data_IF_664024659254
#
_entry.id   IF_664024659254
#
_cell.length_a   1.000
_cell.length_b   1.000
_cell.length_c   1.000
_cell.angle_alpha   90.00
_cell.angle_beta   90.00
_cell.angle_gamma   90.00
#
_symmetry.space_group_name_H-M   'P 1'
#
loop_
_entity.id
_entity.type
_entity.pdbx_description
1 polymer ?
#
# COMPACT_ATOMS: atom_id res chain seq x y z
N UNK A 1 -5.67 24.60 52.44
CA UNK A 1 -7.26 24.22 52.07
C UNK A 1 -7.25 24.79 50.91
N UNK A 2 -6.82 24.58 49.57
CA UNK A 2 -7.50 25.10 48.71
C UNK A 2 -8.64 24.69 48.16
N UNK A 3 -9.53 25.69 47.47
CA UNK A 3 -10.94 24.93 46.89
C UNK A 3 -10.44 24.06 45.54
N UNK A 4 -11.20 23.24 45.31
CA UNK A 4 -11.03 22.61 44.53
C UNK A 4 -12.32 23.22 43.43
N UNK A 5 -11.76 24.08 42.38
CA UNK A 5 -12.15 24.70 41.44
C UNK A 5 -13.85 23.16 40.55
N UNK A 6 -14.28 23.46 39.87
CA UNK A 6 -15.27 22.75 39.57
C UNK A 6 -14.42 21.71 38.64
N UNK A 7 -14.44 20.45 38.80
CA UNK A 7 -13.51 19.35 37.31
C UNK A 7 -15.05 19.45 36.45
N UNK A 8 -14.55 20.19 35.29
CA UNK A 8 -15.26 19.72 34.34
C UNK A 8 -15.56 18.58 33.34
N UNK A 9 -16.44 18.27 32.99
CA UNK A 9 -16.30 16.54 32.51
C UNK A 9 -15.30 17.37 31.26
N UNK A 10 -14.17 16.98 31.10
CA UNK A 10 -13.41 17.27 29.96
C UNK A 10 -13.39 16.56 28.66
N UNK A 11 -14.82 16.05 27.79
CA UNK A 11 -14.54 15.63 26.73
C UNK A 11 -13.43 15.69 25.61
N UNK A 12 -12.29 14.97 26.59
CA UNK A 12 -11.04 14.86 25.93
C UNK A 12 -11.34 13.84 24.11
N UNK A 13 -10.91 14.26 23.51
CA UNK A 13 -10.71 13.09 22.29
C UNK A 13 -9.43 12.64 22.30
N UNK A 14 -9.34 10.96 21.72
CA UNK A 14 -8.19 10.70 21.83
C UNK A 14 -7.01 10.84 21.48
N UNK A 15 -7.35 12.34 20.32
CA UNK A 15 -6.08 13.06 20.01
C UNK A 15 -5.60 14.08 21.37
N UNK A 16 -6.48 14.49 21.72
CA UNK A 16 -6.13 15.50 22.89
C UNK A 16 -5.22 14.46 23.88
N UNK A 17 -6.34 13.47 24.17
CA UNK A 17 -5.07 12.75 25.76
C UNK A 17 -3.85 11.96 25.22
N UNK A 18 -3.63 11.74 24.01
CA UNK A 18 -2.62 11.19 23.51
C UNK A 18 -1.45 12.00 22.85
N UNK A 19 -2.09 13.43 22.06
CA UNK A 19 -1.08 14.28 21.48
C UNK A 19 -1.19 15.64 21.98
N UNK A 20 -1.80 16.01 23.12
CA UNK A 20 -1.29 16.99 23.58
C UNK A 20 -0.40 17.60 24.42
N UNK A 21 0.39 18.57 23.59
CA UNK A 21 1.49 19.03 24.71
C UNK A 21 1.60 20.12 25.53
N UNK A 22 2.24 20.89 26.28
CA UNK A 22 1.83 22.67 26.87
C UNK A 22 3.17 23.36 26.45
N UNK A 23 3.50 24.38 25.92
CA UNK A 23 4.78 25.15 26.30
C UNK A 23 4.54 25.89 27.27
N UNK A 24 5.75 25.62 28.26
CA UNK A 24 6.02 26.56 29.25
C UNK A 24 7.06 27.59 29.48
N UNK A 25 6.40 28.51 29.04
CA UNK A 25 7.81 29.95 29.27
C UNK A 25 7.15 30.26 30.78
N UNK A 26 8.35 30.32 31.48
CA UNK A 26 8.67 31.03 32.48
C UNK A 26 9.20 32.60 32.46
N UNK A 27 8.46 33.16 33.36
CA UNK A 27 9.38 34.72 33.17
C UNK A 27 9.52 35.21 34.67
N UNK A 28 10.17 35.45 35.46
CA UNK A 28 11.01 36.40 36.46
C UNK A 28 10.59 37.57 36.51
N UNK A 29 9.66 38.33 37.31
CA UNK A 29 10.02 39.98 37.78
C UNK A 29 11.30 40.37 38.40
N UNK A 30 11.89 40.78 38.19
CA UNK A 30 13.50 41.51 38.10
C UNK A 30 13.30 42.37 39.62
N UNK A 31 11.93 43.19 39.98
CA UNK A 31 11.37 43.96 41.01
C UNK A 31 11.02 43.03 42.22
N UNK A 32 10.27 42.28 41.66
CA UNK A 32 9.40 41.70 43.04
C UNK A 32 9.56 40.09 42.97
N UNK A 33 10.67 39.81 42.67
CA UNK A 33 10.68 37.87 42.26
C UNK A 33 9.96 37.20 42.15
N UNK A 34 8.68 37.76 41.54
CA UNK A 34 7.43 37.00 41.36
C UNK A 34 7.52 36.41 40.15
N UNK A 35 7.42 34.82 40.03
CA UNK A 35 7.58 34.44 38.86
C UNK A 35 6.37 33.90 37.82
N UNK A 36 6.21 34.25 36.64
CA UNK A 36 4.88 34.61 36.00
C UNK A 36 5.02 32.80 34.78
N UNK A 37 4.24 32.27 35.11
CA UNK A 37 4.21 30.44 34.04
C UNK A 37 3.15 31.01 33.21
N UNK A 38 3.23 30.99 32.06
CA UNK A 38 2.47 30.91 30.93
C UNK A 38 2.72 29.52 30.17
N UNK A 39 1.34 28.77 30.06
CA UNK A 39 1.07 27.45 29.51
C UNK A 39 0.70 27.40 27.97
N UNK A 40 1.11 27.39 26.67
CA UNK A 40 0.16 27.46 25.94
C UNK A 40 0.11 25.79 25.43
N UNK A 41 -1.24 25.89 24.91
CA UNK A 41 -1.49 24.30 23.72
C UNK A 41 -0.34 24.05 22.99
N UNK A 42 0.51 22.69 22.63
CA UNK A 42 1.08 22.44 21.48
C UNK A 42 0.16 21.98 20.68
N UNK A 43 -0.19 21.99 19.72
CA UNK A 43 -1.41 21.27 18.70
C UNK A 43 -0.74 20.73 17.27
N UNK A 44 0.49 20.70 17.58
CA UNK A 44 1.23 20.33 15.92
C UNK A 44 2.64 19.25 16.64
N UNK A 45 2.07 18.11 15.98
CA UNK A 45 3.12 16.19 16.37
C UNK A 45 4.24 16.69 14.77
N UNK A 46 5.00 16.62 14.72
CA UNK A 46 5.65 15.65 13.86
C UNK A 46 5.62 13.95 13.93
N UNK A 47 5.40 13.62 12.61
CA UNK A 47 4.86 12.05 12.97
C UNK A 47 5.73 11.56 11.63
N UNK A 48 6.47 10.43 11.64
CA UNK A 48 7.05 10.00 10.24
C UNK A 48 5.94 9.57 9.46
N UNK A 49 6.39 10.00 8.09
CA UNK A 49 5.74 9.50 6.96
C UNK A 49 5.84 7.94 6.51
N UNK A 50 4.65 7.56 6.56
CA UNK A 50 4.63 5.84 6.31
C UNK A 50 5.49 5.52 5.13
N UNK A 51 6.23 4.68 4.90
CA UNK A 51 6.95 4.43 4.01
C UNK A 51 6.13 3.35 2.78
N UNK A 52 6.22 3.51 1.61
CA UNK A 52 5.25 2.50 0.74
C UNK A 52 5.98 1.54 1.19
N UNK A 53 5.11 0.29 1.04
CA UNK A 53 5.10 -0.80 0.94
C UNK A 53 4.83 -1.22 -0.33
N UNK A 54 4.32 -1.03 -1.06
CA UNK A 54 3.72 -1.72 -2.27
C UNK A 54 4.33 -0.59 -3.92
N UNK A 55 4.37 -1.27 -4.84
CA UNK A 55 4.49 -0.34 -5.58
C UNK A 55 3.32 -0.77 -7.17
N UNK A 56 2.81 -0.10 -8.22
CA UNK A 56 2.33 0.04 -8.95
C UNK A 56 2.82 -0.91 -10.12
N UNK A 57 1.91 -1.88 -10.78
CA UNK A 57 1.94 -2.62 -12.09
C UNK A 57 0.91 -2.90 -12.44
N UNK A 58 0.84 -2.52 -13.89
CA UNK A 58 0.38 -2.10 -15.02
C UNK A 58 0.34 -3.80 -16.31
N UNK A 59 -0.90 -4.38 -15.96
CA UNK A 59 -1.23 -5.34 -16.36
C UNK A 59 -2.38 -5.20 -17.50
N UNK A 60 -1.96 -6.06 -18.68
CA UNK A 60 -2.66 -6.33 -19.52
C UNK A 60 -3.44 -7.16 -19.60
N UNK A 61 -5.04 -7.21 -18.98
CA UNK A 61 -6.26 -8.35 -19.33
C UNK A 61 -6.28 -8.78 -20.70
N UNK A 62 -6.17 -10.00 -20.92
CA UNK A 62 -6.85 -10.69 -22.45
C UNK A 62 -7.66 -11.48 -21.80
N UNK A 63 -9.20 -11.40 -21.94
CA UNK A 63 -9.97 -12.64 -21.51
C UNK A 63 -10.10 -13.34 -23.22
N UNK A 64 -10.85 -14.41 -22.17
CA UNK A 64 -11.72 -15.35 -23.18
C UNK A 64 -12.13 -15.22 -24.06
N UNK A 65 -12.34 -15.23 -25.32
CA UNK A 65 -13.15 -14.46 -26.32
C UNK A 65 -13.01 -14.04 -27.78
N UNK A 66 -13.44 -13.22 -28.64
CA UNK A 66 -13.03 -12.05 -29.36
C UNK A 66 -12.08 -11.17 -29.11
N UNK A 67 -11.09 -10.89 -29.25
CA UNK A 67 -9.40 -10.34 -29.10
C UNK A 67 -9.80 -9.04 -28.74
N UNK A 68 -11.34 -8.07 -29.25
CA UNK A 68 -11.50 -6.82 -28.29
C UNK A 68 -12.01 -7.14 -26.75
N UNK A 69 -11.68 -8.00 -26.39
CA UNK A 69 -11.78 -7.76 -24.90
C UNK A 69 -10.56 -7.84 -23.95
N UNK A 70 -10.17 -6.58 -24.28
CA UNK A 70 -8.56 -6.47 -23.26
C UNK A 70 -8.46 -5.33 -22.51
N UNK A 71 -8.19 -5.23 -21.48
CA UNK A 71 -8.75 -4.55 -19.95
C UNK A 71 -6.91 -3.99 -19.81
N UNK A 72 -6.16 -2.87 -19.94
CA UNK A 72 -4.96 -2.81 -18.69
C UNK A 72 -5.36 -2.04 -17.38
N UNK A 73 -5.13 -2.63 -16.79
CA UNK A 73 -5.37 -2.65 -14.88
C UNK A 73 -4.41 -1.80 -14.06
N UNK A 74 -4.48 -1.47 -13.05
CA UNK A 74 -3.09 -1.14 -12.44
C UNK A 74 -3.29 -1.96 -10.95
N UNK A 75 -2.36 -2.90 -10.40
CA UNK A 75 -2.51 -3.80 -9.57
C UNK A 75 -1.52 -3.20 -8.60
N UNK A 76 -2.02 -2.95 -6.96
CA UNK A 76 -0.37 -2.56 -6.19
C UNK A 76 0.16 -3.77 -5.49
N UNK A 77 0.90 -4.01 -5.70
CA UNK A 77 2.05 -5.18 -5.28
C UNK A 77 2.77 -4.91 -4.50
N UNK A 78 3.06 -6.32 -3.30
CA UNK A 78 4.35 -5.60 -2.46
C UNK A 78 5.82 -5.58 -3.06
N UNK A 79 6.53 -4.23 -2.57
CA UNK A 79 7.64 -4.43 -2.75
C UNK A 79 8.42 -5.95 -3.09
N UNK A 80 8.50 -6.84 -2.35
CA UNK A 80 9.23 -7.94 -2.14
C UNK A 80 8.39 -8.52 -2.04
N UNK A 81 8.56 -9.93 -2.80
CA UNK A 81 7.95 -11.47 -2.63
C UNK A 81 7.96 -12.06 -3.94
N UNK A 82 7.07 -12.77 -4.42
CA UNK A 82 6.69 -13.96 -5.65
C UNK A 82 5.60 -13.32 -6.55
N UNK A 83 6.21 -13.57 -7.73
CA UNK A 83 5.14 -13.48 -8.90
C UNK A 83 3.64 -13.74 -8.51
N UNK A 84 3.34 -14.99 -7.40
CA UNK A 84 2.25 -15.35 -6.74
C UNK A 84 1.36 -14.34 -6.19
N UNK A 85 1.86 -13.01 -5.88
CA UNK A 85 1.31 -12.37 -5.46
C UNK A 85 0.45 -11.04 -6.28
N UNK A 86 1.18 -10.76 -7.45
CA UNK A 86 1.01 -10.37 -8.75
C UNK A 86 -0.42 -11.04 -9.07
N UNK A 87 -0.33 -12.39 -9.26
CA UNK A 87 -1.29 -13.39 -10.16
C UNK A 87 -2.73 -13.01 -9.19
N UNK A 88 -2.73 -13.39 -7.55
CA UNK A 88 -3.72 -12.99 -6.94
C UNK A 88 -3.86 -11.60 -7.03
N UNK A 89 -3.04 -10.66 -7.26
CA UNK A 89 -3.37 -8.96 -7.19
C UNK A 89 -4.55 -9.24 -8.92
N UNK A 90 -4.24 -9.52 -9.59
CA UNK A 90 -4.94 -9.50 -10.96
C UNK A 90 -6.04 -10.26 -11.10
N UNK A 91 -6.45 -11.52 -10.12
CA UNK A 91 -7.17 -12.28 -9.67
C UNK A 91 -8.18 -11.50 -9.01
N UNK A 92 -8.36 -10.75 -7.64
CA UNK A 92 -8.92 -10.23 -7.22
C UNK A 92 -9.46 -8.91 -8.28
N UNK A 93 -8.66 -8.24 -9.00
CA UNK A 93 -9.63 -7.19 -9.99
C UNK A 93 -10.15 -7.41 -10.72
N UNK A 94 -9.94 -8.68 -11.27
CA UNK A 94 -10.25 -9.31 -12.46
C UNK A 94 -11.69 -10.72 -12.41
N UNK A 95 -11.78 -11.19 -11.35
CA UNK A 95 -12.50 -12.27 -10.84
C UNK A 95 -12.24 -13.23 -11.40
N UNK A 96 -10.73 -13.46 -12.57
CA UNK A 96 -10.71 -14.88 -12.96
C UNK A 96 -10.08 -15.72 -12.09
N UNK A 97 -9.93 -16.61 -11.92
CA UNK A 97 -9.12 -17.53 -11.04
C UNK A 97 -8.20 -17.58 -11.15
N UNK A 98 -6.54 -17.79 -10.30
CA UNK A 98 -5.69 -17.45 -10.23
C UNK A 98 -5.25 -18.53 -11.27
N UNK A 99 -5.47 -20.12 -10.90
CA UNK A 99 -4.95 -20.87 -11.73
C UNK A 99 -5.36 -20.98 -13.21
N UNK A 100 -6.18 -19.73 -13.51
CA UNK A 100 -6.57 -19.49 -15.21
C UNK A 100 -6.42 -18.30 -15.84
N UNK A 101 -5.09 -17.72 -14.77
CA UNK A 101 -4.58 -16.73 -15.25
C UNK A 101 -2.62 -17.00 -15.28
N UNK A 102 -2.61 -16.91 -16.95
CA UNK A 102 -1.26 -16.63 -17.28
C UNK A 102 -0.77 -15.66 -17.39
N UNK A 103 0.14 -15.34 -17.20
CA UNK A 103 0.90 -14.16 -16.73
C UNK A 103 3.05 -14.23 -17.90
N UNK A 104 2.68 -13.28 -18.75
CA UNK A 104 3.76 -13.46 -19.78
C UNK A 104 4.09 -12.13 -19.62
N UNK A 105 5.30 -11.55 -20.39
CA UNK A 105 5.83 -10.27 -20.91
C UNK A 105 6.14 -10.50 -22.37
N UNK A 106 5.68 -9.51 -23.08
CA UNK A 106 5.49 -9.35 -24.86
C UNK A 106 5.86 -7.74 -25.43
N UNK A 107 6.34 -7.99 -26.54
CA UNK A 107 6.91 -7.04 -26.91
C UNK A 107 6.46 -6.83 -28.40
N UNK A 108 7.07 -6.23 -29.08
CA UNK A 108 6.68 -5.73 -30.37
C UNK A 108 7.42 -6.70 -31.30
N UNK A 109 8.59 -7.30 -30.78
CA UNK A 109 8.93 -8.93 -31.48
C UNK A 109 8.31 -9.79 -30.89
N UNK A 110 7.87 -10.13 -29.70
CA UNK A 110 6.25 -11.19 -29.36
C UNK A 110 6.76 -11.09 -27.90
N UNK A 111 6.75 -12.66 -27.60
CA UNK A 111 6.58 -13.54 -26.56
C UNK A 111 8.03 -12.94 -26.16
N UNK A 112 8.74 -12.94 -24.66
CA UNK A 112 9.32 -12.81 -24.15
C UNK A 112 9.74 -14.13 -23.24
N UNK A 113 8.64 -13.85 -21.91
CA UNK A 113 9.35 -15.07 -20.58
C UNK A 113 7.23 -15.20 -20.19
N UNK A 114 7.36 -16.25 -19.85
CA UNK A 114 6.22 -16.56 -19.24
C UNK A 114 6.86 -16.39 -17.40
N UNK A 115 6.00 -16.23 -16.44
CA UNK A 115 6.27 -16.23 -14.74
C UNK A 115 5.45 -16.92 -14.19
N UNK A 116 6.35 -17.94 -13.42
CA UNK A 116 5.59 -19.10 -12.71
C UNK A 116 5.61 -18.29 -11.37
N UNK A 117 4.80 -18.81 -10.61
CA UNK A 117 4.44 -18.14 -9.17
C UNK A 117 5.57 -18.39 -8.09
N UNK A 118 6.98 -18.90 -8.25
CA UNK A 118 7.98 -18.86 -7.62
C UNK A 118 8.86 -18.10 -7.87
N UNK A 119 8.83 -17.25 -9.54
CA UNK A 119 9.53 -16.13 -9.74
C UNK A 119 9.55 -14.59 -8.75
N UNK A 120 10.78 -14.39 -9.02
CA UNK A 120 11.21 -13.00 -7.54
C UNK A 120 10.28 -12.15 -8.38
N UNK A 121 9.40 -11.34 -7.70
CA UNK A 121 8.63 -9.93 -8.08
C UNK A 121 9.52 -8.81 -8.44
N UNK A 122 10.62 -8.76 -7.87
CA UNK A 122 11.22 -7.95 -8.12
C UNK A 122 12.38 -7.99 -9.79
N UNK A 123 12.21 -8.79 -10.18
CA UNK A 123 12.26 -9.09 -11.93
C UNK A 123 11.29 -8.43 -12.70
N UNK A 124 10.16 -8.32 -12.43
CA UNK A 124 8.88 -7.41 -13.30
C UNK A 124 8.89 -6.06 -12.61
N UNK A 125 9.35 -5.37 -13.80
CA UNK A 125 9.57 -3.79 -13.94
C UNK A 125 8.12 -2.94 -14.36
N UNK A 126 7.97 -1.66 -13.65
CA UNK A 126 7.01 -1.14 -14.13
C UNK A 126 6.67 -0.60 -15.58
N UNK A 127 8.02 -0.63 -16.45
CA UNK A 127 8.03 -0.63 -17.43
C UNK A 127 7.52 -1.88 -18.10
N UNK A 128 7.67 -2.67 -17.85
CA UNK A 128 7.18 -4.05 -18.49
C UNK A 128 6.14 -4.28 -18.92
N UNK A 129 5.90 -4.69 -20.47
CA UNK A 129 4.68 -5.18 -20.83
C UNK A 129 4.10 -6.43 -20.53
N UNK A 130 3.63 -6.54 -19.13
CA UNK A 130 2.93 -7.63 -19.02
C UNK A 130 1.45 -7.77 -19.13
N UNK A 131 1.21 -8.92 -19.69
CA UNK A 131 -0.25 -9.98 -20.22
C UNK A 131 -0.80 -10.58 -19.16
N UNK A 132 -2.22 -10.37 -19.13
CA UNK A 132 -2.67 -11.77 -17.91
C UNK A 132 -3.72 -12.21 -19.21
N UNK A 133 -3.16 -13.81 -19.49
CA UNK A 133 -4.08 -14.30 -20.47
C UNK A 133 -5.22 -14.90 -19.62
N UNK A 134 -6.48 -15.21 -19.63
CA UNK A 134 -7.51 -15.90 -19.29
C UNK A 134 -7.63 -17.32 -20.01
N UNK A 135 -7.28 -18.09 -19.27
CA UNK A 135 -7.58 -19.79 -20.02
C UNK A 135 -8.83 -20.36 -19.21
N UNK A 136 -9.11 -21.65 -20.36
CA UNK A 136 -9.99 -22.56 -20.07
C UNK A 136 -10.21 -22.57 -18.97
N UNK A 137 -11.49 -23.42 -18.30
CA UNK A 137 -11.60 -23.76 -17.17
C UNK A 137 -10.77 -25.45 -17.26
N UNK A 138 -10.53 -25.93 -18.28
CA UNK A 138 -9.44 -27.24 -18.82
C UNK A 138 -8.57 -27.04 -18.37
N UNK A 139 -7.75 -26.22 -18.26
CA UNK A 139 -6.81 -25.65 -18.32
C UNK A 139 -5.73 -26.04 -17.36
N UNK A 140 -5.25 -26.97 -16.99
CA UNK A 140 -4.48 -27.53 -15.96
C UNK A 140 -2.96 -26.92 -16.02
N UNK A 141 -1.98 -25.81 -15.16
CA UNK A 141 -0.70 -25.27 -15.88
C UNK A 141 0.33 -26.00 -15.42
N UNK A 142 0.02 -27.70 -14.72
CA UNK A 142 1.16 -28.25 -14.59
C UNK A 142 1.69 -28.95 -15.66
N UNK A 143 1.33 -28.51 -17.10
CA UNK A 143 1.93 -29.12 -18.31
C UNK A 143 2.62 -28.06 -18.99
N UNK A 144 2.72 -26.69 -18.58
CA UNK A 144 3.96 -25.85 -19.54
C UNK A 144 5.30 -26.02 -18.64
N UNK A 145 5.52 -26.20 -17.83
CA UNK A 145 6.48 -26.13 -16.73
C UNK A 145 7.95 -27.38 -17.29
N UNK A 146 7.83 -27.79 -18.51
CA UNK A 146 8.84 -28.69 -18.49
C UNK A 146 9.49 -28.71 -19.98
N UNK A 147 9.94 -26.97 -20.19
CA UNK A 147 10.56 -26.95 -21.42
C UNK A 147 12.02 -25.49 -20.79
N UNK A 148 12.42 -25.72 -19.75
CA UNK A 148 13.64 -25.27 -19.62
C UNK A 148 15.03 -26.11 -19.19
#
# INVERSE_FOLDING_TARGET
>A
MMPEGPSFPVCSTFVQELFQAQYRSSLTCPHCQKQSNTFDPFLCISLPIPLPHTRPLYVTVVYQGKCSHCMRIGVAVPLSGTVARLREAVSMETKIPTDQIVLTEMYYDGFHRSFCDTDDLETVHESDCIFAFETPEIFRPEGILSQR
#
